data_IF_121217748069
#
_entry.id   IF_121217748069
#
_cell.length_a   1.000
_cell.length_b   1.000
_cell.length_c   1.000
_cell.angle_alpha   90.00
_cell.angle_beta   90.00
_cell.angle_gamma   90.00
#
_symmetry.space_group_name_H-M   'P 1'
#
loop_
_entity.id
_entity.type
_entity.pdbx_description
1 polymer ?
#
# COMPACT_ATOMS: atom_id res chain seq x y z
N UNK A 1 -6.73 -0.84 21.80
CA UNK A 1 -5.59 -0.50 21.08
C UNK A 1 -5.74 0.90 20.01
N UNK A 2 -4.67 1.53 19.93
CA UNK A 2 -4.29 2.86 19.20
C UNK A 2 -5.18 2.48 17.93
N UNK A 3 -4.64 1.24 17.38
CA UNK A 3 -5.53 0.92 15.77
C UNK A 3 -7.18 0.83 15.84
N UNK A 4 -7.50 0.17 17.29
CA UNK A 4 -8.91 0.69 17.29
C UNK A 4 -9.84 1.99 17.44
N UNK A 5 -8.91 2.79 17.69
CA UNK A 5 -9.60 4.52 17.51
C UNK A 5 -9.28 5.36 16.65
N UNK A 6 -8.99 4.54 15.32
CA UNK A 6 -9.08 4.86 14.13
C UNK A 6 -10.22 4.79 13.15
N UNK A 7 -10.93 6.41 13.32
CA UNK A 7 -12.38 5.90 12.36
C UNK A 7 -12.15 5.15 11.08
N UNK A 8 -13.10 5.05 10.87
CA UNK A 8 -13.21 4.16 9.26
C UNK A 8 -13.82 5.24 8.46
N UNK A 9 -13.25 4.62 6.71
CA UNK A 9 -13.35 5.20 5.98
C UNK A 9 -14.98 4.77 5.31
N UNK A 10 -15.73 5.21 4.01
CA UNK A 10 -16.11 4.55 3.35
C UNK A 10 -16.17 3.23 3.04
N UNK A 11 -15.40 2.70 2.97
CA UNK A 11 -14.47 1.21 2.70
C UNK A 11 -14.33 0.24 3.83
N UNK A 12 -14.57 0.46 4.74
CA UNK A 12 -14.66 -0.17 6.55
C UNK A 12 -12.87 -0.36 6.63
N UNK A 13 -12.50 0.51 6.30
CA UNK A 13 -10.55 0.50 6.59
C UNK A 13 -10.53 1.45 7.50
N UNK A 14 -9.72 1.32 8.49
CA UNK A 14 -9.57 2.43 9.49
C UNK A 14 -8.15 3.24 8.95
N UNK A 15 -8.17 4.46 9.27
CA UNK A 15 -7.06 5.20 9.11
C UNK A 15 -6.97 6.34 9.73
N UNK A 16 -5.85 7.30 10.00
CA UNK A 16 -5.91 8.51 10.80
C UNK A 16 -6.78 9.73 9.88
N UNK A 17 -7.46 10.62 10.81
CA UNK A 17 -8.13 11.84 9.89
C UNK A 17 -6.88 12.36 9.45
N UNK A 18 -7.89 13.17 8.37
CA UNK A 18 -6.56 13.84 7.01
C UNK A 18 -5.63 15.30 8.38
N UNK A 19 -6.14 15.73 9.01
CA UNK A 19 -5.87 16.35 9.52
C UNK A 19 -5.25 16.51 11.01
N UNK A 20 -5.03 14.63 10.92
CA UNK A 20 -3.86 14.25 11.84
C UNK A 20 -2.26 14.52 11.29
N UNK A 21 -1.88 15.07 11.54
CA UNK A 21 -0.74 15.17 10.84
C UNK A 21 0.76 14.21 11.99
N UNK A 22 0.47 13.74 13.26
CA UNK A 22 1.11 13.36 14.15
C UNK A 22 2.00 11.82 13.17
N UNK A 23 1.30 11.51 12.55
CA UNK A 23 1.43 10.12 12.37
C UNK A 23 2.46 10.16 10.78
N UNK A 24 2.49 11.43 10.30
CA UNK A 24 2.88 11.08 8.88
C UNK A 24 4.68 11.41 8.84
N UNK A 25 5.09 10.22 8.46
CA UNK A 25 6.66 10.17 8.25
C UNK A 25 6.78 10.82 6.88
N UNK A 26 8.62 11.34 7.16
CA UNK A 26 8.70 11.65 5.82
C UNK A 26 9.35 10.85 4.86
N UNK A 27 9.09 11.35 3.82
CA UNK A 27 9.11 10.24 2.68
C UNK A 27 10.55 9.34 2.16
N UNK A 28 11.59 9.66 3.06
CA UNK A 28 13.26 9.80 2.91
C UNK A 28 12.95 8.78 4.18
N UNK A 29 12.14 7.95 5.00
CA UNK A 29 12.59 7.13 6.22
C UNK A 29 11.97 6.16 5.79
N UNK A 30 11.18 5.43 4.57
CA UNK A 30 10.70 4.09 4.68
C UNK A 30 11.54 3.32 3.81
N UNK A 31 12.36 2.27 4.94
CA UNK A 31 13.04 0.73 4.18
C UNK A 31 12.11 -0.22 3.40
N UNK A 32 10.79 -0.44 3.60
CA UNK A 32 9.90 -1.40 3.29
C UNK A 32 8.34 -0.85 3.21
N UNK A 33 7.97 -1.16 2.02
CA UNK A 33 6.44 -0.82 1.60
C UNK A 33 5.54 -1.67 1.39
N UNK A 34 5.03 -2.48 2.40
CA UNK A 34 3.76 -3.42 1.85
C UNK A 34 2.41 -3.05 1.15
N UNK A 35 2.53 -3.74 -0.22
CA UNK A 35 2.37 -2.99 -1.43
C UNK A 35 0.79 -3.73 -1.23
N UNK A 36 -0.52 -3.36 -1.21
CA UNK A 36 -1.64 -4.52 -1.68
C UNK A 36 -2.48 -4.78 -2.89
N UNK A 37 -3.20 -5.66 -3.74
CA UNK A 37 -3.10 -5.72 -4.83
C UNK A 37 -4.40 -7.06 -5.07
N UNK A 38 -4.79 -6.90 -6.35
CA UNK A 38 -5.91 -7.69 -6.38
C UNK A 38 -5.57 -9.21 -7.67
N UNK A 39 -4.14 -8.81 -7.65
CA UNK A 39 -3.68 -10.07 -8.31
C UNK A 39 -1.94 -9.23 -8.55
N UNK A 40 -1.18 -10.42 -8.71
CA UNK A 40 0.07 -10.57 -8.79
C UNK A 40 0.78 -11.12 -8.82
N UNK A 41 2.12 -11.03 -10.45
CA UNK A 41 2.92 -11.79 -11.05
C UNK A 41 4.25 -12.02 -10.22
N UNK A 42 4.92 -13.42 -10.33
CA UNK A 42 6.53 -14.04 -9.57
C UNK A 42 7.67 -12.56 -10.18
N UNK A 43 6.93 -12.30 -11.28
CA UNK A 43 8.14 -11.15 -11.19
C UNK A 43 7.92 -9.71 -10.91
N UNK A 44 7.11 -9.35 -10.01
CA UNK A 44 6.56 -8.13 -8.97
C UNK A 44 5.22 -7.84 -9.90
N UNK A 45 5.32 -7.90 -10.86
CA UNK A 45 3.61 -7.15 -11.18
C UNK A 45 2.75 -7.37 -10.79
N UNK A 46 1.75 -5.88 -10.15
CA UNK A 46 0.90 -6.08 -9.81
C UNK A 46 -0.53 -5.20 -10.13
N UNK A 47 -1.89 -5.84 -10.58
CA UNK A 47 -2.91 -5.22 -10.29
C UNK A 47 -3.63 -4.84 -9.23
N UNK A 48 -3.96 -3.75 -9.15
CA UNK A 48 -4.21 -2.93 -8.34
C UNK A 48 -5.81 -2.46 -8.01
N UNK A 49 -7.02 -2.00 -7.69
CA UNK A 49 -8.37 -1.36 -7.79
C UNK A 49 -8.41 -0.55 -9.04
N UNK A 50 -7.66 0.06 -9.79
CA UNK A 50 -7.81 0.93 -10.86
C UNK A 50 -7.37 2.54 -10.80
N UNK A 51 -7.94 2.59 -9.75
CA UNK A 51 -7.34 4.11 -9.08
C UNK A 51 -5.97 4.71 -9.11
N UNK A 52 -5.03 3.61 -9.29
CA UNK A 52 -3.40 3.88 -9.24
C UNK A 52 -2.66 5.01 -7.86
N UNK A 53 -3.18 4.68 -6.81
CA UNK A 53 -2.95 5.47 -5.42
C UNK A 53 -1.28 4.83 -5.11
N UNK A 54 -0.92 3.37 -5.40
CA UNK A 54 0.38 2.81 -5.10
C UNK A 54 0.77 3.86 -5.99
N UNK A 55 1.19 3.48 -6.94
CA UNK A 55 1.74 3.68 -8.22
C UNK A 55 2.13 5.24 -8.54
N UNK A 56 1.13 6.08 -7.98
CA UNK A 56 1.63 7.40 -8.00
C UNK A 56 2.38 7.75 -6.68
N UNK A 57 1.99 7.07 -5.53
CA UNK A 57 2.99 7.21 -4.23
C UNK A 57 4.19 6.58 -4.21
N UNK A 58 4.42 5.35 -5.28
CA UNK A 58 5.83 5.13 -5.28
C UNK A 58 6.70 5.66 -6.32
N UNK A 59 5.77 6.71 -7.19
CA UNK A 59 6.65 7.03 -8.45
C UNK A 59 7.12 8.90 -7.72
N UNK A 60 6.62 9.12 -6.04
CA UNK A 60 6.84 10.29 -5.58
C UNK A 60 8.31 9.90 -4.36
N UNK A 61 8.10 8.71 -4.32
CA UNK A 61 9.48 8.35 -2.93
C UNK A 61 10.95 8.08 -3.97
N UNK A 62 11.74 9.05 -2.75
CA UNK A 62 13.06 8.78 -3.71
C UNK A 62 13.93 8.13 -2.19
N UNK A 63 14.65 7.42 -2.63
CA UNK A 63 15.58 6.25 -1.86
C UNK A 63 15.65 4.70 -2.11
N UNK A 64 16.19 4.40 -1.47
CA UNK A 64 16.49 2.68 -1.31
C UNK A 64 14.88 2.09 -0.80
N UNK A 65 14.30 1.41 -1.06
CA UNK A 65 13.31 0.81 -0.49
C UNK A 65 12.61 -0.60 -1.23
N UNK A 66 12.23 -1.57 -0.30
CA UNK A 66 11.79 -2.82 -0.88
C UNK A 66 10.48 -2.46 -0.58
N UNK A 67 9.66 -3.04 -2.00
CA UNK A 67 8.44 -3.52 -1.75
C UNK A 67 7.28 -4.97 -1.68
N UNK A 68 6.64 -5.21 -0.62
CA UNK A 68 6.60 -6.15 -0.92
C UNK A 68 4.99 -6.64 -1.21
N UNK A 69 4.40 -7.65 -1.72
CA UNK A 69 2.71 -8.03 -2.17
C UNK A 69 2.65 -8.94 -1.13
N UNK A 70 1.49 -8.89 -0.54
CA UNK A 70 1.00 -10.12 0.52
C UNK A 70 -0.36 -10.94 -0.68
N UNK A 71 -0.20 -12.05 -0.54
CA UNK A 71 -1.05 -12.25 -1.34
C UNK A 71 -1.52 -14.07 -1.37
N UNK A 72 -2.79 -14.11 -1.77
CA UNK A 72 -3.39 -15.54 -1.78
C UNK A 72 -3.04 -16.41 -2.75
N UNK A 73 -2.96 -17.44 -2.74
CA UNK A 73 -2.48 -18.79 -3.99
C UNK A 73 -3.11 -17.90 -5.44
N UNK A 74 -4.58 -17.69 -5.25
CA UNK A 74 -5.45 -17.12 -5.84
C UNK A 74 -5.03 -15.91 -6.88
N UNK A 75 -4.35 -15.24 -6.11
CA UNK A 75 -4.08 -13.65 -6.50
C UNK A 75 -2.86 -14.09 -6.94
N UNK A 76 -2.00 -14.60 -7.22
CA UNK A 76 -0.75 -15.37 -8.26
C UNK A 76 -0.84 -15.52 -9.58
N UNK A 77 -0.72 -14.86 -10.38
CA UNK A 77 -1.44 -15.00 -11.97
C UNK A 77 0.01 -15.21 -12.94
N UNK A 78 -0.34 -15.85 -13.66
CA UNK A 78 0.70 -16.16 -14.97
C UNK A 78 0.60 -14.73 -16.18
N UNK A 79 2.17 -14.51 -16.35
CA UNK A 79 1.75 -13.92 -17.03
C UNK A 79 1.32 -13.82 -19.08
N UNK A 80 1.18 -13.21 -19.50
CA UNK A 80 0.75 -13.51 -20.47
C UNK A 80 1.42 -13.43 -21.70
#
# INVERSE_FOLDING_TARGET
DDLDSLPMTKWNIRQPNLDDHTREIATNNIDLIIVPGLGFTLDGSRLGHGKGYYDRYLNSLNGNFYTIGLAFREQILEKN
#
